data_IF_783282027231
#
_entry.id   IF_783282027231
#
_cell.length_a   1.000
_cell.length_b   1.000
_cell.length_c   1.000
_cell.angle_alpha   90.00
_cell.angle_beta   90.00
_cell.angle_gamma   90.00
#
_symmetry.space_group_name_H-M   'P 1'
#
loop_
_entity.id
_entity.type
_entity.pdbx_description
1 polymer ?
#
# COMPACT_ATOMS: atom_id res chain seq x y z
N UNK A 1 -13.76 -4.66 25.25
CA UNK A 1 -13.98 -3.10 24.83
C UNK A 1 -12.51 -2.43 24.46
N UNK A 2 -11.75 -2.26 25.40
CA UNK A 2 -10.77 -1.66 25.30
C UNK A 2 -9.45 -2.30 24.24
N UNK A 3 -9.26 -4.10 24.13
CA UNK A 3 -8.53 -4.28 22.61
C UNK A 3 -9.36 -3.83 21.19
N UNK A 4 -10.79 -3.86 20.88
CA UNK A 4 -11.62 -3.21 19.77
C UNK A 4 -10.80 -2.09 19.66
N UNK A 5 -11.24 -1.24 20.22
CA UNK A 5 -10.46 0.10 20.62
C UNK A 5 -9.17 0.42 20.08
N UNK A 6 -8.46 -0.38 20.15
CA UNK A 6 -6.56 -0.08 20.21
C UNK A 6 -6.81 -0.72 18.79
N UNK A 7 -7.37 -1.67 18.43
CA UNK A 7 -7.63 -1.93 17.03
C UNK A 7 -8.09 -1.05 16.30
N UNK A 8 -9.25 -1.04 16.36
CA UNK A 8 -9.75 0.48 15.66
C UNK A 8 -9.00 1.58 15.33
N UNK A 9 -8.50 2.12 16.68
CA UNK A 9 -7.60 3.36 15.94
C UNK A 9 -6.11 2.86 15.30
N UNK A 10 -5.31 1.95 15.93
CA UNK A 10 -4.44 1.55 14.68
C UNK A 10 -5.03 1.30 13.17
N UNK A 11 -6.12 0.77 12.80
CA UNK A 11 -6.15 0.53 11.80
C UNK A 11 -6.76 1.90 11.32
N UNK A 12 -6.96 2.76 11.44
CA UNK A 12 -7.32 4.57 11.08
C UNK A 12 -6.51 5.05 10.86
N UNK A 13 -5.49 4.68 11.50
CA UNK A 13 -4.08 5.53 11.44
C UNK A 13 -3.62 5.04 10.16
N UNK A 14 -3.70 3.95 9.74
CA UNK A 14 -3.01 2.73 8.74
C UNK A 14 -3.58 3.65 7.41
N UNK A 15 -4.97 3.49 7.84
CA UNK A 15 -5.90 4.02 6.34
C UNK A 15 -5.54 5.62 6.12
N UNK A 16 -5.94 6.48 7.13
CA UNK A 16 -5.12 7.14 7.40
C UNK A 16 -3.80 7.78 6.53
N UNK A 17 -2.72 6.91 6.98
CA UNK A 17 -1.40 7.37 6.69
C UNK A 17 -1.40 7.23 4.61
N UNK A 18 -2.12 5.70 4.90
CA UNK A 18 -1.85 5.11 3.31
C UNK A 18 -2.96 6.32 2.14
N UNK A 19 -3.73 6.78 2.88
CA UNK A 19 -4.47 7.80 1.76
C UNK A 19 -3.89 9.41 1.81
N UNK A 20 -3.33 9.60 2.83
CA UNK A 20 -2.42 11.16 2.57
C UNK A 20 -1.39 10.73 1.80
N UNK A 21 -0.98 9.42 1.87
CA UNK A 21 0.53 9.10 0.71
C UNK A 21 -0.06 9.01 -0.49
N UNK A 22 -1.36 8.40 -0.72
CA UNK A 22 -1.47 8.18 -2.08
C UNK A 22 -1.84 9.66 -2.84
N UNK A 23 -2.94 10.49 -1.69
CA UNK A 23 -3.53 12.03 -2.31
C UNK A 23 -2.50 12.56 -2.68
N UNK A 24 -1.08 12.84 -2.14
CA UNK A 24 0.08 13.59 -2.04
C UNK A 24 0.85 13.22 -3.44
N UNK A 25 1.05 11.56 -3.23
CA UNK A 25 1.69 10.76 -4.83
C UNK A 25 0.91 11.95 -5.83
N UNK A 26 -0.34 11.69 -6.01
CA UNK A 26 -1.50 11.80 -7.37
C UNK A 26 -1.32 13.41 -7.63
N UNK A 27 -1.22 14.34 -6.36
CA UNK A 27 -1.02 15.76 -6.49
C UNK A 27 0.41 15.85 -7.27
N UNK A 28 1.33 15.44 -6.34
CA UNK A 28 2.70 15.11 -6.95
C UNK A 28 3.18 15.18 -8.47
N UNK A 29 2.57 14.06 -8.97
CA UNK A 29 2.40 13.60 -10.18
C UNK A 29 1.65 14.49 -11.35
N UNK A 30 0.34 14.96 -10.08
CA UNK A 30 -0.33 15.79 -11.54
C UNK A 30 0.75 17.01 -11.87
N UNK A 31 1.49 17.58 -10.91
CA UNK A 31 2.11 18.85 -11.00
C UNK A 31 3.44 18.60 -11.60
N UNK A 32 4.08 17.24 -11.50
CA UNK A 32 5.10 16.75 -12.61
C UNK A 32 4.70 16.82 -14.11
N UNK A 33 3.66 16.25 -14.61
CA UNK A 33 2.61 15.87 -15.76
C UNK A 33 2.43 17.48 -16.51
N UNK A 34 1.91 17.94 -15.54
CA UNK A 34 1.49 19.29 -16.20
C UNK A 34 -0.22 18.97 -16.36
N UNK A 35 -0.79 18.13 -15.59
CA UNK A 35 -2.07 17.64 -15.56
C UNK A 35 -3.23 19.00 -15.02
N UNK A 36 -4.13 18.94 -16.26
CA UNK A 36 -5.30 20.22 -15.64
C UNK A 36 -5.69 19.79 -13.79
N UNK A 37 -5.99 21.20 -13.48
CA UNK A 37 -5.89 21.07 -11.40
C UNK A 37 -7.03 20.57 -11.85
N UNK A 38 -8.29 19.97 -12.36
CA UNK A 38 -9.82 19.26 -12.20
C UNK A 38 -9.33 18.07 -12.20
N UNK A 39 -8.12 17.12 -12.55
CA UNK A 39 -7.83 15.94 -12.51
C UNK A 39 -7.94 15.29 -11.39
N UNK A 40 -7.89 16.25 -10.18
CA UNK A 40 -8.10 15.96 -8.67
C UNK A 40 -9.70 16.12 -8.13
N UNK A 41 -10.32 14.99 -9.01
CA UNK A 41 -11.71 15.35 -8.71
C UNK A 41 -12.13 14.27 -7.62
N UNK A 42 -13.61 14.50 -7.20
CA UNK A 42 -14.32 13.34 -6.15
C UNK A 42 -14.24 12.11 -6.49
N UNK A 43 -14.84 11.47 -7.45
CA UNK A 43 -14.20 9.76 -7.79
C UNK A 43 -12.58 9.44 -7.31
N UNK A 44 -11.83 10.59 -7.59
CA UNK A 44 -10.79 10.33 -7.32
C UNK A 44 -9.67 9.90 -6.26
N UNK A 45 -10.75 10.88 -5.16
CA UNK A 45 -10.50 10.84 -3.81
C UNK A 45 -11.53 9.89 -3.00
N UNK A 46 -12.44 9.29 -3.66
CA UNK A 46 -13.13 8.16 -3.07
C UNK A 46 -12.30 6.68 -3.06
N UNK A 47 -12.10 6.26 -4.62
CA UNK A 47 -10.95 5.68 -5.13
C UNK A 47 -9.53 5.51 -4.19
N UNK A 48 -9.45 6.45 -3.71
CA UNK A 48 -8.09 6.50 -3.03
C UNK A 48 -8.28 6.19 -1.91
N UNK A 49 -9.26 6.67 -0.74
CA UNK A 49 -10.00 6.23 0.15
C UNK A 49 -9.99 4.64 0.27
N UNK A 50 -10.85 4.53 -0.63
CA UNK A 50 -10.78 2.47 -1.12
C UNK A 50 -9.51 2.00 -1.19
N UNK A 51 -8.74 2.40 -1.51
CA UNK A 51 -7.25 1.69 -1.82
C UNK A 51 -6.47 1.87 -0.45
N UNK A 52 -6.97 2.76 0.24
CA UNK A 52 -6.18 3.18 1.56
C UNK A 52 -6.70 2.45 2.98
N UNK A 53 -8.14 1.86 2.47
CA UNK A 53 -9.03 1.06 3.32
C UNK A 53 -8.40 -0.45 2.92
N UNK A 54 -8.43 -1.12 2.07
CA UNK A 54 -8.37 -2.10 1.20
C UNK A 54 -6.34 -2.40 2.17
N UNK A 55 -5.88 -1.39 1.25
CA UNK A 55 -4.18 -1.91 2.04
C UNK A 55 -4.07 -1.53 3.03
N UNK A 56 -5.09 -1.13 4.31
CA UNK A 56 -4.48 -0.79 5.74
C UNK A 56 -5.33 -1.87 5.94
N UNK A 57 -6.28 -2.76 5.96
CA UNK A 57 -6.55 -4.25 5.93
C UNK A 57 -5.77 -5.25 5.92
N UNK A 58 -5.08 -5.34 4.40
CA UNK A 58 -3.67 -5.86 4.05
C UNK A 58 -3.16 -5.84 4.84
N UNK A 59 -2.26 -4.70 6.26
CA UNK A 59 -1.05 -4.75 6.95
C UNK A 59 -1.82 -6.03 7.95
N UNK A 60 -3.10 -6.61 8.14
CA UNK A 60 -2.88 -7.46 9.11
C UNK A 60 -2.31 -8.86 8.81
N UNK A 61 -1.97 -9.26 7.29
CA UNK A 61 -0.96 -10.27 7.04
C UNK A 61 0.57 -10.06 8.09
N UNK A 62 0.73 -8.83 8.63
CA UNK A 62 1.84 -9.28 9.30
C UNK A 62 2.12 -9.44 10.57
N UNK A 63 0.44 -9.57 10.95
CA UNK A 63 -0.22 -10.05 12.15
C UNK A 63 0.10 -11.50 12.29
N UNK A 64 0.00 -12.42 11.64
CA UNK A 64 -0.72 -13.72 11.47
C UNK A 64 0.60 -14.48 11.89
N UNK A 65 0.40 -14.89 12.50
CA UNK A 65 1.40 -15.90 13.14
C UNK A 65 2.20 -17.17 12.09
N UNK A 66 0.60 -17.57 11.53
CA UNK A 66 1.00 -18.81 10.32
C UNK A 66 1.15 -18.87 9.49
N UNK A 67 1.94 -17.91 9.08
CA UNK A 67 2.38 -16.94 7.61
C UNK A 67 4.20 -17.41 8.06
N UNK A 68 4.72 -17.59 9.40
CA UNK A 68 6.14 -17.73 9.47
C UNK A 68 7.30 -16.57 9.42
N UNK A 69 7.27 -16.46 8.31
CA UNK A 69 8.58 -15.93 7.76
C UNK A 69 8.31 -14.62 7.36
N UNK A 70 8.64 -13.09 7.74
CA UNK A 70 8.56 -11.68 7.39
C UNK A 70 8.97 -11.64 5.57
N UNK A 71 9.48 -12.26 5.26
CA UNK A 71 9.08 -12.70 3.64
C UNK A 71 7.92 -13.02 2.77
N UNK A 72 8.00 -13.81 3.61
CA UNK A 72 6.57 -14.61 3.02
C UNK A 72 4.93 -13.80 2.65
N UNK A 73 4.83 -12.73 4.87
CA UNK A 73 3.94 -11.89 4.65
C UNK A 73 4.16 -10.93 3.58
N UNK A 74 5.34 -10.48 3.63
CA UNK A 74 5.68 -9.57 2.39
C UNK A 74 4.95 -9.70 1.14
N UNK A 75 5.22 -10.94 0.89
CA UNK A 75 4.79 -11.42 -0.54
C UNK A 75 3.35 -11.31 -0.90
N UNK A 76 2.74 -12.03 0.24
CA UNK A 76 0.97 -11.79 0.59
C UNK A 76 0.88 -10.49 0.34
N UNK A 77 1.60 -9.72 1.05
CA UNK A 77 1.03 -8.40 1.36
C UNK A 77 0.78 -7.61 0.02
N UNK A 78 1.96 -7.77 -0.94
CA UNK A 78 1.93 -7.26 -2.23
C UNK A 78 1.56 -7.75 -2.94
N UNK A 79 0.72 -9.24 -2.90
CA UNK A 79 -0.81 -9.58 -3.67
C UNK A 79 -2.09 -8.62 -3.37
N UNK A 80 -2.05 -8.87 -1.80
CA UNK A 80 -2.95 -7.86 -1.68
C UNK A 80 -3.36 -6.94 -2.05
N UNK A 81 -1.90 -6.14 -1.86
CA UNK A 81 -1.90 -4.42 -2.54
C UNK A 81 -1.91 -4.18 -3.83
N UNK A 82 -1.98 -5.18 -4.40
CA UNK A 82 -2.23 -5.37 -5.95
C UNK A 82 -3.47 -5.47 -6.41
N UNK A 83 -3.93 -6.61 -5.80
CA UNK A 83 -5.28 -6.45 -5.65
C UNK A 83 -6.06 -5.71 -5.50
N UNK A 84 -6.03 -4.59 -4.35
CA UNK A 84 -6.28 -3.78 -3.55
C UNK A 84 -6.16 -2.70 -4.71
N UNK A 85 -5.29 -2.28 -4.94
CA UNK A 85 -5.19 -1.35 -6.60
C UNK A 85 -6.08 -1.23 -7.84
N UNK A 86 -5.89 -2.43 -8.01
CA UNK A 86 -6.80 -3.29 -9.06
C UNK A 86 -8.02 -2.43 -9.42
N UNK A 87 -8.72 -3.32 -7.78
CA UNK A 87 -10.17 -2.95 -7.27
C UNK A 87 -10.64 -1.68 -7.25
N UNK A 88 -9.78 -0.95 -6.78
CA UNK A 88 -9.68 0.64 -6.58
C UNK A 88 -10.00 1.58 -7.56
N UNK A 89 -8.41 1.47 -8.31
CA UNK A 89 -8.29 2.07 -9.54
C UNK A 89 -8.16 1.58 -11.17
N UNK A 90 -8.65 0.40 -11.24
CA UNK A 90 -9.28 -0.25 -12.31
C UNK A 90 -10.80 -0.74 -12.69
N UNK A 91 -11.16 -1.20 -11.55
CA UNK A 91 -12.73 -1.88 -11.43
C UNK A 91 -13.70 -0.82 -10.54
N UNK A 92 -13.17 0.12 -9.95
CA UNK A 92 -14.00 1.03 -9.06
C UNK A 92 -14.06 2.33 -9.86
N UNK A 93 -12.99 2.62 -11.12
CA UNK A 93 -12.99 3.93 -11.95
C UNK A 93 -13.31 3.83 -13.88
N UNK A 94 -13.84 2.64 -13.39
CA UNK A 94 -14.41 2.35 -15.12
C UNK A 94 -13.50 2.11 -15.92
N UNK A 95 -11.97 2.07 -15.71
CA UNK A 95 -10.79 1.99 -16.17
C UNK A 95 -10.61 0.18 -17.33
N UNK A 96 -11.32 -0.30 -16.87
CA UNK A 96 -11.37 -1.94 -17.42
C UNK A 96 -11.71 -1.48 -18.83
N UNK A 97 -12.66 -0.60 -19.60
CA UNK A 97 -12.95 -0.25 -20.90
C UNK A 97 -11.54 0.19 -21.47
N UNK A 98 -10.78 0.31 -20.68
CA UNK A 98 -9.00 0.85 -21.32
C UNK A 98 -8.04 0.13 -21.05
N UNK A 99 -7.71 -1.58 -21.39
CA UNK A 99 -7.69 -2.26 -20.87
C UNK A 99 -6.21 -2.25 -21.07
N UNK A 100 -5.33 -2.09 -21.75
CA UNK A 100 -4.09 -1.54 -22.38
C UNK A 100 -3.35 -0.65 -21.45
N UNK A 101 -4.29 0.79 -21.12
CA UNK A 101 -3.91 1.52 -19.75
C UNK A 101 -4.26 1.04 -18.31
N UNK A 102 -5.30 0.20 -18.06
CA UNK A 102 -5.36 -0.29 -16.61
C UNK A 102 -3.96 -1.48 -16.61
N UNK A 103 -3.68 -2.54 -17.26
CA UNK A 103 -2.40 -3.29 -17.57
C UNK A 103 -1.25 -2.49 -17.34
N UNK A 104 -0.67 -1.70 -17.61
CA UNK A 104 0.40 -0.63 -17.30
C UNK A 104 -0.03 0.40 -16.06
N UNK A 105 -1.12 0.69 -15.14
CA UNK A 105 -1.36 0.76 -13.90
C UNK A 105 -0.83 -0.45 -13.05
N UNK A 106 -1.53 -1.25 -13.60
CA UNK A 106 -1.50 -2.26 -12.59
C UNK A 106 -0.11 -2.95 -12.33
N UNK A 107 0.77 -3.01 -13.34
CA UNK A 107 2.20 -3.24 -13.53
C UNK A 107 3.05 -2.63 -12.91
N UNK A 108 3.07 -0.79 -13.42
CA UNK A 108 4.09 0.15 -12.89
C UNK A 108 3.58 0.35 -11.37
N UNK A 109 2.49 0.23 -10.50
CA UNK A 109 2.13 -0.27 -9.44
C UNK A 109 2.92 -1.25 -8.87
N UNK A 110 2.84 -2.43 -8.93
CA UNK A 110 3.65 -3.70 -8.97
C UNK A 110 4.87 -3.35 -9.05
N UNK A 111 5.85 -2.46 -10.09
CA UNK A 111 7.30 -2.53 -9.80
C UNK A 111 7.21 -1.84 -8.54
N UNK A 112 6.49 -0.77 -7.87
CA UNK A 112 6.84 0.42 -7.33
C UNK A 112 6.97 -0.32 -6.26
N UNK A 113 5.77 -1.57 -6.01
CA UNK A 113 5.47 -2.32 -4.60
C UNK A 113 7.19 -3.22 -4.26
N UNK A 114 7.47 -3.32 -5.56
CA UNK A 114 8.57 -4.32 -5.50
C UNK A 114 9.84 -3.95 -4.74
N UNK A 115 10.24 -2.18 -5.97
CA UNK A 115 10.90 -1.42 -4.99
C UNK A 115 10.57 -1.39 -3.45
N UNK A 116 10.06 -0.75 -3.14
CA UNK A 116 9.28 -0.64 -1.86
C UNK A 116 9.46 -1.96 -0.75
N UNK A 117 9.66 -3.36 -0.88
CA UNK A 117 9.60 -4.50 -0.64
C UNK A 117 11.10 -4.53 -0.61
N UNK A 118 11.97 -4.43 -1.50
CA UNK A 118 13.26 -4.36 -1.63
C UNK A 118 14.24 -3.79 -0.28
N UNK A 119 14.06 -2.50 -0.64
CA UNK A 119 14.05 -1.40 0.79
C UNK A 119 13.73 -1.86 2.33
N UNK A 120 12.12 -2.82 2.40
CA UNK A 120 11.80 -2.94 3.01
C UNK A 120 12.99 -4.10 3.93
N UNK A 121 13.07 -5.37 3.23
CA UNK A 121 14.04 -6.19 3.27
C UNK A 121 15.16 -5.68 3.25
N UNK A 122 15.79 -4.90 2.83
CA UNK A 122 16.95 -4.66 3.68
C UNK A 122 17.24 -4.02 4.89
N UNK A 123 16.31 -3.16 5.43
CA UNK A 123 15.96 -2.66 6.19
C UNK A 123 16.26 -3.97 7.64
N UNK A 124 15.11 -4.81 7.19
CA UNK A 124 14.86 -5.21 8.30
C UNK A 124 15.98 -6.17 8.48
N UNK A 125 17.02 -6.61 6.93
CA UNK A 125 17.99 -7.33 7.28
C UNK A 125 19.01 -6.96 8.32
N UNK A 126 19.34 -5.68 8.01
CA UNK A 126 20.14 -4.80 8.92
C UNK A 126 19.49 -4.49 10.46
N UNK A 127 18.81 -4.57 10.45
CA UNK A 127 18.05 -4.32 11.94
C UNK A 127 18.25 -5.54 12.82
N UNK A 128 17.96 -6.85 12.58
CA UNK A 128 17.76 -7.79 12.67
C UNK A 128 19.15 -8.00 13.34
N UNK A 129 20.51 -7.97 12.42
CA UNK A 129 21.86 -8.15 12.00
C UNK A 129 22.36 -7.46 13.61
N UNK A 130 21.90 -6.01 13.71
CA UNK A 130 22.56 -5.42 14.72
C UNK A 130 21.35 -5.67 16.47
N UNK A 131 20.68 -6.60 16.12
CA UNK A 131 20.24 -6.69 17.50
C UNK A 131 20.87 -8.11 17.96
N UNK A 132 21.29 -8.98 17.14
CA UNK A 132 22.31 -10.20 17.51
C UNK A 132 23.53 -9.73 17.65
N UNK A 133 24.11 -8.92 17.16
CA UNK A 133 25.23 -8.88 17.90
C UNK A 133 25.25 -8.05 19.18
N UNK A 134 23.81 -6.91 19.60
CA UNK A 134 24.02 -6.48 20.96
C UNK A 134 23.50 -7.48 22.23
N UNK A 135 22.91 -8.75 21.84
CA UNK A 135 23.02 -9.99 22.73
C UNK A 135 24.12 -10.91 22.84
N UNK A 136 25.12 -10.50 21.84
CA UNK A 136 26.27 -11.56 22.18
C UNK A 136 27.38 -11.00 22.87
N UNK A 137 27.12 -9.30 23.75
CA UNK A 137 28.42 -9.22 24.61
C UNK A 137 27.26 -8.75 26.02
#
# INVERSE_FOLDING_TARGET
MKKWLSFLRSYIGHVGAYFMFTVLTFVLFSKALGLPSDTFNTPLVWTSLLFAALVGAADYVFRLAFLGSYYVKLVVHGILATVSFALSFVVASDLVERGKTAMFGILAFFILYLVIAAVRCVYHSVTTKKSNEKESY
#
